data_IF_995121475479
#
_entry.id   IF_995121475479
#
_cell.length_a   1.000
_cell.length_b   1.000
_cell.length_c   1.000
_cell.angle_alpha   90.00
_cell.angle_beta   90.00
_cell.angle_gamma   90.00
#
_symmetry.space_group_name_H-M   'P 1'
#
loop_
_entity.id
_entity.type
_entity.pdbx_description
1 polymer ?
#
# COMPACT_ATOMS: atom_id res chain seq x y z
N UNK A 1 -5.85 30.13 7.72
CA UNK A 1 -6.25 28.54 7.27
C UNK A 1 -4.82 28.26 6.64
N UNK A 2 -3.87 27.44 7.14
CA UNK A 2 -2.97 26.49 6.56
C UNK A 2 -3.68 25.83 5.52
N UNK A 3 -3.17 26.02 3.92
CA UNK A 3 -3.42 25.23 3.17
C UNK A 3 -2.38 23.82 2.63
N UNK A 4 -3.22 22.76 3.21
CA UNK A 4 -2.03 21.64 3.89
C UNK A 4 -2.46 20.27 2.21
N UNK A 5 -1.57 20.15 1.13
CA UNK A 5 -1.43 18.66 0.40
C UNK A 5 -1.35 17.52 1.39
N UNK A 6 -1.53 16.33 0.97
CA UNK A 6 -0.69 15.60 1.28
C UNK A 6 -0.01 14.57 0.12
N UNK A 7 1.08 14.16 0.05
CA UNK A 7 1.70 13.24 -0.89
C UNK A 7 1.84 11.98 -0.89
N UNK A 8 1.48 11.09 -1.78
CA UNK A 8 1.80 9.81 -1.23
C UNK A 8 2.32 9.20 -2.83
N UNK A 9 2.72 7.98 -2.53
CA UNK A 9 3.23 6.95 -4.27
C UNK A 9 1.89 6.25 -4.58
N UNK A 10 1.96 5.88 -5.77
CA UNK A 10 1.28 4.56 -6.54
C UNK A 10 0.21 3.55 -5.73
N UNK A 11 1.31 3.06 -4.63
CA UNK A 11 1.08 1.86 -3.93
C UNK A 11 0.02 1.98 -3.06
N UNK A 12 -1.07 3.05 -2.72
CA UNK A 12 -2.02 3.22 -1.70
C UNK A 12 -3.31 2.34 -2.31
N UNK A 13 -3.42 2.16 -3.53
CA UNK A 13 -4.87 1.13 -4.04
C UNK A 13 -5.85 2.00 -3.28
N UNK A 14 -5.93 2.95 -3.50
CA UNK A 14 -6.78 4.45 -3.56
C UNK A 14 -7.88 4.50 -4.60
N UNK A 15 -8.99 3.88 -4.61
CA UNK A 15 -9.84 4.72 -5.77
C UNK A 15 -9.47 5.67 -6.63
N UNK A 16 -9.63 5.57 -7.87
CA UNK A 16 -9.42 6.88 -8.93
C UNK A 16 -10.68 7.67 -8.40
N UNK A 17 -11.61 7.55 -8.30
CA UNK A 17 -12.96 8.57 -7.84
C UNK A 17 -12.64 8.69 -6.45
N UNK A 18 -11.94 8.02 -5.48
CA UNK A 18 -11.87 8.85 -4.28
C UNK A 18 -10.62 9.41 -4.47
N UNK A 19 -9.64 9.73 -5.04
CA UNK A 19 -8.64 10.58 -5.67
C UNK A 19 -9.19 12.27 -6.21
N UNK A 20 -9.73 11.43 -7.24
CA UNK A 20 -10.91 12.84 -7.39
C UNK A 20 -11.37 13.54 -6.50
N UNK A 21 -12.08 13.32 -5.41
CA UNK A 21 -12.94 14.04 -4.50
C UNK A 21 -11.95 14.85 -3.92
N UNK A 22 -10.71 14.25 -3.55
CA UNK A 22 -9.49 14.77 -2.54
C UNK A 22 -8.69 15.32 -3.51
N UNK A 23 -9.14 16.79 -4.31
CA UNK A 23 -7.60 17.68 -4.72
C UNK A 23 -6.79 17.99 -3.93
N UNK A 24 -6.83 17.77 -2.96
CA UNK A 24 -5.37 17.94 -1.85
C UNK A 24 -4.88 16.43 -1.97
N UNK A 25 -5.01 15.54 -2.44
CA UNK A 25 -4.01 14.49 -2.33
C UNK A 25 -3.41 14.65 -3.91
N UNK A 26 -1.80 14.77 -3.90
CA UNK A 26 -0.86 14.34 -4.83
C UNK A 26 -0.04 13.03 -4.84
N UNK A 27 -0.54 12.17 -5.83
CA UNK A 27 0.43 11.10 -6.16
C UNK A 27 1.20 11.12 -7.24
N UNK A 28 2.24 10.49 -6.88
CA UNK A 28 3.66 10.34 -7.57
C UNK A 28 3.69 8.84 -7.83
N UNK A 29 3.46 9.04 -9.16
CA UNK A 29 3.37 7.55 -9.98
C UNK A 29 5.26 6.81 -9.45
N UNK A 30 4.81 5.72 -9.22
CA UNK A 30 6.14 4.42 -9.50
C UNK A 30 6.01 3.90 -10.69
N UNK A 31 7.15 3.53 -11.36
CA UNK A 31 7.70 3.46 -12.29
C UNK A 31 7.62 1.53 -12.58
N UNK A 32 7.08 1.17 -14.09
CA UNK A 32 7.10 -0.69 -14.53
C UNK A 32 7.73 -0.45 -15.24
N UNK A 33 8.95 -1.13 -15.62
CA UNK A 33 9.71 -1.33 -16.55
C UNK A 33 9.32 -2.65 -17.52
N UNK A 34 9.26 -2.98 -18.56
CA UNK A 34 9.37 -4.53 -19.25
C UNK A 34 10.95 -5.17 -19.52
N UNK A 35 11.22 -6.34 -19.80
CA UNK A 35 12.05 -6.75 -20.34
C UNK A 35 12.31 -6.51 -21.60
N UNK A 36 11.73 -5.84 -22.63
CA UNK A 36 11.67 -5.42 -23.93
C UNK A 36 11.86 -4.04 -23.70
N UNK A 37 11.79 -3.25 -23.18
CA UNK A 37 12.17 -1.76 -22.33
C UNK A 37 10.87 -0.81 -22.81
N UNK A 38 9.75 -1.42 -22.66
CA UNK A 38 8.66 -0.41 -22.34
C UNK A 38 8.61 -0.12 -21.07
N UNK A 39 8.20 1.27 -20.54
CA UNK A 39 8.28 1.90 -19.61
C UNK A 39 6.97 2.23 -19.10
N UNK A 40 6.35 2.32 -17.96
CA UNK A 40 4.97 2.46 -17.46
C UNK A 40 4.58 3.35 -16.59
N UNK A 41 4.14 3.84 -15.99
CA UNK A 41 3.51 4.90 -14.70
C UNK A 41 2.31 3.86 -13.68
N UNK A 42 2.54 3.76 -12.91
CA UNK A 42 1.53 2.46 -12.68
C UNK A 42 0.45 3.54 -11.69
N UNK A 43 -0.60 3.37 -12.06
CA UNK A 43 -2.25 3.87 -11.79
C UNK A 43 -2.30 4.86 -13.01
N UNK A 44 -1.44 5.19 -14.11
CA UNK A 44 -2.33 6.03 -14.85
C UNK A 44 -1.52 5.43 -16.87
N UNK A 45 -0.63 4.35 -16.68
CA UNK A 45 -0.18 3.60 -18.08
C UNK A 45 -1.23 2.45 -18.23
N UNK A 46 -1.01 1.58 -16.92
CA UNK A 46 -1.14 0.12 -16.69
C UNK A 46 -1.94 -0.11 -15.97
N UNK A 47 -2.90 -1.02 -16.55
CA UNK A 47 -3.61 -1.25 -14.70
C UNK A 47 -2.90 -3.12 -14.67
N UNK A 48 -3.68 -3.66 -13.48
CA UNK A 48 -2.96 -4.40 -12.52
C UNK A 48 -3.55 -6.51 -13.79
N UNK A 49 -4.81 -5.69 -14.06
CA UNK A 49 -4.97 -6.87 -14.98
C UNK A 49 -4.40 -7.16 -16.18
N UNK A 50 -3.59 -5.96 -16.79
CA UNK A 50 -2.60 -5.89 -17.95
C UNK A 50 -1.32 -6.67 -17.23
N UNK A 51 -0.77 -6.15 -16.20
CA UNK A 51 0.60 -6.59 -15.58
C UNK A 51 0.18 -8.60 -15.39
N UNK A 52 -0.97 -8.89 -14.91
CA UNK A 52 -1.01 -10.21 -14.71
C UNK A 52 -1.10 -11.12 -16.02
N UNK A 53 -1.64 -10.95 -16.91
CA UNK A 53 -1.21 -11.19 -18.76
C UNK A 53 0.43 -11.09 -18.43
N UNK A 54 0.78 -10.23 -18.40
CA UNK A 54 2.42 -9.70 -18.92
C UNK A 54 3.33 -10.39 -18.45
N UNK A 55 2.77 -10.28 -17.30
CA UNK A 55 3.53 -11.39 -15.79
C UNK A 55 5.24 -12.15 -16.33
N UNK A 56 4.85 -13.42 -16.76
CA UNK A 56 5.40 -14.70 -17.66
C UNK A 56 6.45 -14.00 -18.58
N UNK A 57 5.20 -13.47 -19.89
CA UNK A 57 6.31 -13.25 -21.06
C UNK A 57 7.51 -11.96 -20.96
N UNK A 58 6.74 -10.79 -20.19
CA UNK A 58 7.71 -9.60 -20.46
C UNK A 58 8.49 -9.14 -18.85
N UNK A 59 8.04 -10.40 -18.10
CA UNK A 59 9.00 -10.38 -16.72
C UNK A 59 8.87 -8.53 -15.87
N UNK A 60 7.74 -7.84 -15.93
CA UNK A 60 8.29 -6.32 -15.32
C UNK A 60 8.93 -6.36 -14.29
N UNK A 61 9.74 -4.97 -14.18
CA UNK A 61 10.39 -4.77 -13.36
C UNK A 61 9.30 -3.17 -12.54
N UNK A 62 9.64 -3.18 -11.65
CA UNK A 62 9.15 -2.00 -10.91
C UNK A 62 10.42 -0.98 -10.06
N UNK A 63 10.14 0.28 -10.19
CA UNK A 63 11.40 1.58 -9.50
C UNK A 63 10.86 2.27 -9.23
N UNK A 64 11.36 2.64 -8.09
CA UNK A 64 10.94 4.27 -7.18
C UNK A 64 10.33 5.23 -8.20
N UNK A 65 9.90 6.36 -7.47
CA UNK A 65 9.48 7.59 -8.67
C UNK A 65 10.76 7.90 -9.50
N UNK A 66 11.22 8.49 -10.14
CA UNK A 66 12.05 9.29 -10.58
C UNK A 66 12.26 10.40 -10.09
N UNK A 67 13.82 11.26 -10.14
CA UNK A 67 13.66 12.66 -8.71
C UNK A 67 12.66 13.69 -9.74
N UNK A 68 12.78 13.75 -10.99
CA UNK A 68 12.25 14.41 -11.81
C UNK A 68 10.44 14.72 -11.56
N UNK A 69 10.17 13.70 -10.78
CA UNK A 69 8.53 13.41 -10.48
C UNK A 69 8.02 13.84 -9.27
N UNK A 70 9.01 13.80 -8.26
CA UNK A 70 9.13 14.49 -6.85
C UNK A 70 9.11 15.79 -7.11
N UNK A 71 10.28 16.53 -7.68
CA UNK A 71 10.54 17.57 -8.57
C UNK A 71 8.98 18.19 -8.68
N UNK A 72 8.69 17.75 -9.96
CA UNK A 72 6.88 18.33 -10.64
C UNK A 72 6.49 18.09 -9.53
N UNK A 73 6.45 17.38 -8.87
CA UNK A 73 4.96 16.86 -7.86
C UNK A 73 4.93 18.53 -6.80
N UNK A 74 5.98 18.47 -5.90
CA UNK A 74 6.40 19.44 -5.29
C UNK A 74 6.06 20.85 -5.90
N UNK A 75 6.41 20.94 -7.22
CA UNK A 75 6.52 22.11 -8.13
C UNK A 75 4.54 22.56 -7.83
N UNK A 76 4.17 21.64 -8.72
CA UNK A 76 2.24 21.62 -8.78
C UNK A 76 1.88 22.11 -7.44
N UNK A 77 2.35 21.13 -5.96
CA UNK A 77 1.33 21.94 -4.92
C UNK A 77 2.16 22.98 -4.76
N UNK A 78 3.46 23.75 -4.96
CA UNK A 78 3.18 24.62 -4.19
C UNK A 78 2.69 26.22 -5.22
N UNK A 79 2.78 25.69 -6.80
CA UNK A 79 1.74 26.58 -7.59
C UNK A 79 0.49 26.95 -7.34
N UNK A 80 -0.01 25.53 -6.73
CA UNK A 80 -1.72 25.43 -6.51
C UNK A 80 -1.97 25.99 -4.57
N UNK A 81 -0.85 26.87 -4.51
CA UNK A 81 -0.16 27.31 -3.46
C UNK A 81 -0.59 26.92 -1.78
N UNK A 82 -0.66 25.85 -2.23
CA UNK A 82 0.16 25.01 -0.43
C UNK A 82 0.48 25.45 0.13
N UNK A 83 0.78 25.53 1.64
CA UNK A 83 1.90 25.51 2.07
C UNK A 83 2.26 25.32 3.04
N UNK A 84 1.59 23.44 3.40
CA UNK A 84 2.24 22.52 4.30
C UNK A 84 1.79 21.55 3.41
N UNK A 85 2.94 20.35 3.32
CA UNK A 85 2.71 18.94 2.85
C UNK A 85 3.05 17.92 4.21
N UNK A 86 2.08 16.78 3.75
CA UNK A 86 2.36 15.62 5.00
C UNK A 86 2.68 14.42 3.59
N UNK A 87 3.26 13.96 4.43
CA UNK A 87 3.77 12.41 3.20
C UNK A 87 3.84 11.01 3.21
N UNK A 88 3.14 10.14 2.82
CA UNK A 88 3.32 8.99 3.65
C UNK A 88 3.66 7.96 2.05
N UNK A 89 4.18 7.25 2.08
CA UNK A 89 5.03 6.52 1.57
C UNK A 89 4.95 5.23 1.65
N UNK A 90 4.98 4.15 0.43
CA UNK A 90 5.27 2.54 0.69
C UNK A 90 6.60 2.70 1.58
N UNK A 91 6.63 1.33 2.64
CA UNK A 91 7.41 1.07 3.20
C UNK A 91 9.33 0.87 3.16
N UNK A 92 10.18 1.59 4.12
CA UNK A 92 11.46 1.62 3.96
C UNK A 92 11.82 0.38 3.55
N UNK A 93 11.37 -0.68 4.23
CA UNK A 93 11.71 -2.14 3.93
C UNK A 93 11.59 -2.39 2.71
N UNK A 94 10.58 -2.19 1.85
CA UNK A 94 10.17 -2.45 0.58
C UNK A 94 10.82 -2.14 -0.36
N UNK A 95 10.70 -0.38 -0.24
CA UNK A 95 11.37 0.25 -1.53
C UNK A 95 12.06 1.36 -1.10
N UNK A 96 13.01 1.87 -1.63
CA UNK A 96 13.54 3.17 -2.17
C UNK A 96 13.02 4.42 -1.87
N UNK A 97 11.71 4.42 -1.83
CA UNK A 97 10.85 5.62 -2.11
C UNK A 97 10.97 6.50 -1.03
N UNK A 98 10.91 6.21 0.11
CA UNK A 98 10.57 7.26 1.61
C UNK A 98 11.92 7.58 1.66
N UNK A 99 13.31 7.15 1.31
CA UNK A 99 14.31 8.07 1.54
C UNK A 99 14.62 8.75 0.29
N UNK A 100 14.04 8.71 -0.87
CA UNK A 100 14.09 9.40 -2.06
C UNK A 100 12.97 10.59 -1.38
N UNK A 101 12.31 10.31 -1.34
CA UNK A 101 10.92 11.87 -1.08
C UNK A 101 11.55 12.40 -0.18
N UNK A 102 12.52 12.21 1.09
CA UNK A 102 12.97 12.59 2.79
C UNK A 102 14.44 13.69 1.56
N UNK A 103 14.93 13.40 0.13
CA UNK A 103 16.34 13.78 0.35
C UNK A 103 15.60 15.23 -0.89
N UNK A 104 14.21 14.82 -1.88
CA UNK A 104 13.77 15.80 -2.63
C UNK A 104 13.11 16.98 -1.94
N UNK A 105 12.28 16.61 -0.70
CA UNK A 105 11.36 17.36 0.21
C UNK A 105 12.58 18.22 0.65
N UNK A 106 13.61 18.27 0.93
CA UNK A 106 14.54 19.31 1.66
C UNK A 106 15.26 20.37 0.82
N UNK A 107 15.05 19.98 -0.84
CA UNK A 107 14.95 20.79 -1.86
C UNK A 107 14.26 22.13 -2.11
N UNK A 108 12.86 21.83 -1.15
CA UNK A 108 11.69 22.96 -1.47
C UNK A 108 11.29 23.20 0.01
N UNK A 109 11.93 22.88 1.29
CA UNK A 109 11.80 23.01 2.48
C UNK A 109 12.10 24.55 2.67
N UNK A 110 11.03 25.81 2.90
CA UNK A 110 11.17 27.07 3.13
C UNK A 110 10.11 27.10 4.59
N UNK A 111 10.73 28.40 5.01
CA UNK A 111 10.18 29.00 6.15
C UNK A 111 8.41 29.40 6.05
N UNK A 112 8.14 29.68 4.96
CA UNK A 112 6.39 29.31 4.74
C UNK A 112 6.14 28.14 3.72
N UNK A 113 6.81 27.41 3.43
CA UNK A 113 6.35 26.07 3.31
C UNK A 113 6.92 24.95 4.06
N UNK A 114 6.32 24.29 4.57
CA UNK A 114 6.93 22.99 5.60
C UNK A 114 6.09 21.67 5.18
N UNK A 115 7.02 20.83 5.28
CA UNK A 115 7.33 19.24 4.66
C UNK A 115 7.09 18.72 5.68
N UNK A 116 6.37 17.76 5.92
CA UNK A 116 6.25 15.81 6.77
C UNK A 116 6.71 15.02 6.35
N UNK A 117 7.40 14.38 6.24
CA UNK A 117 6.82 13.20 5.47
C UNK A 117 7.14 12.05 6.58
N UNK A 118 6.16 11.10 6.97
CA UNK A 118 5.94 10.41 7.85
C UNK A 118 6.12 9.05 7.77
N UNK A 119 7.40 8.47 8.64
CA UNK A 119 7.74 6.80 8.44
C UNK A 119 6.61 6.02 8.16
N UNK A 120 6.36 4.97 7.49
CA UNK A 120 5.58 3.75 7.33
C UNK A 120 6.30 2.93 7.60
N UNK A 121 5.99 1.57 8.25
CA UNK A 121 5.80 0.24 7.07
C UNK A 121 4.70 -0.58 6.98
N UNK A 122 3.95 0.15 5.89
CA UNK A 122 2.80 -0.40 5.29
C UNK A 122 3.09 -0.16 3.88
N UNK A 123 1.92 -0.85 3.12
CA UNK A 123 1.45 -1.01 1.78
C UNK A 123 0.30 -1.14 1.59
N UNK A 124 -0.50 -0.54 0.37
CA UNK A 124 -1.40 -0.72 0.32
C UNK A 124 -2.50 0.00 0.73
N UNK A 125 -3.45 0.00 1.23
CA UNK A 125 -4.39 0.60 2.06
C UNK A 125 -4.15 1.29 3.59
N UNK A 126 -2.76 0.37 4.06
CA UNK A 126 -2.33 0.96 5.30
C UNK A 126 -1.58 2.59 5.07
N UNK A 127 -1.39 2.88 3.61
CA UNK A 127 -0.69 3.92 3.68
C UNK A 127 -2.09 4.37 2.80
N UNK A 128 -2.76 4.25 2.28
CA UNK A 128 -4.34 4.33 1.82
C UNK A 128 -5.06 5.37 2.38
N UNK A 129 -5.69 4.58 3.35
CA UNK A 129 -6.22 5.12 4.66
C UNK A 129 -5.82 6.37 5.34
N UNK A 130 -4.81 6.70 5.82
CA UNK A 130 -3.95 7.59 6.60
C UNK A 130 -3.66 8.47 5.44
N UNK A 131 -3.72 8.71 4.26
CA UNK A 131 -3.42 9.54 3.05
C UNK A 131 -5.18 10.22 3.30
N UNK A 132 -6.22 9.23 3.17
CA UNK A 132 -7.56 9.54 3.05
C UNK A 132 -7.83 10.63 4.18
N UNK A 133 -7.91 9.98 5.17
CA UNK A 133 -8.09 10.72 6.06
C UNK A 133 -7.49 12.09 6.70
N UNK A 134 -5.88 12.13 6.44
CA UNK A 134 -4.69 13.17 6.45
C UNK A 134 -5.45 14.15 5.27
N UNK A 135 -6.35 13.59 4.44
CA UNK A 135 -6.59 15.11 3.21
C UNK A 135 -7.68 15.41 3.80
N UNK A 136 -8.54 14.96 4.47
CA UNK A 136 -10.19 15.13 4.85
C UNK A 136 -10.08 16.05 6.24
N UNK A 137 -8.97 16.02 7.55
CA UNK A 137 -8.50 16.60 7.89
C UNK A 137 -8.00 17.71 8.22
N UNK A 138 -7.36 17.70 6.94
CA UNK A 138 -6.42 19.01 6.75
C UNK A 138 -7.67 19.99 5.81
N UNK A 139 -8.49 19.74 4.78
CA UNK A 139 -9.42 20.32 4.59
C UNK A 139 -10.02 20.94 5.38
N UNK A 140 -10.76 20.02 6.24
CA UNK A 140 -11.58 20.82 7.34
C UNK A 140 -10.93 21.40 8.23
N UNK A 141 -9.88 21.45 8.97
CA UNK A 141 -9.67 22.24 9.95
C UNK A 141 -8.52 23.30 9.10
N UNK A 142 -7.77 23.17 8.40
CA UNK A 142 -6.37 23.47 8.26
C UNK A 142 -5.62 23.87 9.37
N UNK A 143 -5.56 22.76 10.51
CA UNK A 143 -3.89 22.45 10.95
C UNK A 143 -3.16 21.07 10.82
N UNK A 144 -2.11 22.36 10.35
CA UNK A 144 -0.81 20.81 10.23
C UNK A 144 -0.26 19.89 11.28
N UNK A 145 -0.43 20.52 12.66
CA UNK A 145 -0.55 19.75 13.42
C UNK A 145 -1.12 18.40 13.89
N UNK A 146 -2.40 18.61 13.98
CA UNK A 146 -3.68 17.60 13.92
C UNK A 146 -3.52 16.87 13.19
N UNK A 147 -3.72 17.31 11.52
CA UNK A 147 -3.55 16.39 10.34
C UNK A 147 -2.37 15.47 10.25
N UNK A 148 -0.94 16.10 10.86
CA UNK A 148 0.14 15.09 11.15
C UNK A 148 -0.25 14.05 12.64
N UNK A 149 -0.23 14.31 13.56
CA UNK A 149 -0.63 13.28 14.56
C UNK A 149 -2.08 12.32 14.09
N UNK A 150 -2.55 12.99 13.50
CA UNK A 150 -3.84 11.97 13.10
C UNK A 150 -3.44 10.61 11.93
N UNK A 151 -2.27 10.95 11.25
CA UNK A 151 -1.44 10.17 10.76
C UNK A 151 0.15 9.39 10.88
N UNK A 152 0.13 9.94 11.90
CA UNK A 152 0.84 8.71 12.90
C UNK A 152 0.48 8.12 14.24
N UNK A 153 -1.17 8.56 14.57
CA UNK A 153 -1.76 7.52 14.73
C UNK A 153 -2.57 6.64 14.47
N UNK A 154 -2.94 6.37 13.13
CA UNK A 154 -3.25 5.61 11.84
C UNK A 154 -2.29 4.80 11.87
N UNK A 155 -1.22 5.38 11.47
CA UNK A 155 0.01 4.27 11.03
C UNK A 155 0.64 3.28 12.29
N UNK A 156 0.36 3.64 13.30
CA UNK A 156 0.59 2.98 14.27
C UNK A 156 -0.20 1.86 15.12
N UNK A 157 -1.81 2.06 14.42
CA UNK A 157 -2.32 0.73 15.17
C UNK A 157 -2.84 0.53 13.94
N UNK A 158 -2.30 -0.40 12.91
CA UNK A 158 -2.51 -1.37 11.91
C UNK A 158 -1.27 -2.38 11.83
N UNK A 159 -2.38 -3.20 11.04
CA UNK A 159 -1.35 -4.80 10.15
C UNK A 159 -1.92 -4.84 9.24
N UNK A 160 -1.58 -5.94 8.22
CA UNK A 160 -1.40 -6.17 7.31
C UNK A 160 -1.01 -7.67 6.71
N UNK A 161 -1.83 -8.45 6.07
CA UNK A 161 -1.99 -10.17 5.65
C UNK A 161 -2.05 -10.12 4.69
N UNK A 162 -1.59 -11.16 3.90
CA UNK A 162 -2.37 -11.38 2.50
C UNK A 162 -1.23 -12.81 2.28
N UNK A 163 -2.64 -13.58 1.53
CA UNK A 163 -2.06 -14.52 0.73
C UNK A 163 -1.75 -14.78 -0.87
N UNK A 164 -0.76 -15.36 -1.22
CA UNK A 164 -0.55 -15.54 -2.65
C UNK A 164 -0.13 -16.82 -2.89
N UNK A 165 -0.49 -16.55 -4.30
CA UNK A 165 -0.74 -18.14 -5.11
C UNK A 165 1.04 -19.17 -5.15
N UNK A 166 1.70 -18.14 -5.32
CA UNK A 166 2.78 -18.66 -4.90
C UNK A 166 4.04 -17.67 -4.42
N UNK A 167 5.10 -17.74 -4.16
CA UNK A 167 6.57 -16.46 -3.58
C UNK A 167 7.05 -16.22 -4.76
N UNK A 168 6.94 -16.73 -6.12
CA UNK A 168 7.81 -16.91 -7.35
C UNK A 168 7.97 -15.12 -7.35
N UNK A 169 7.14 -14.27 -7.59
CA UNK A 169 7.27 -12.79 -7.71
C UNK A 169 7.68 -11.66 -6.63
N UNK A 170 7.34 -12.54 -5.34
CA UNK A 170 7.75 -11.83 -4.63
C UNK A 170 10.00 -11.86 -4.37
N UNK A 171 10.43 -13.04 -4.96
CA UNK A 171 11.51 -13.61 -4.53
C UNK A 171 11.80 -13.27 -6.12
N UNK A 172 11.55 -13.26 -6.84
CA UNK A 172 11.84 -12.76 -8.47
C UNK A 172 12.39 -10.71 -7.99
N UNK A 173 11.30 -10.40 -7.77
CA UNK A 173 11.55 -9.17 -7.27
C UNK A 173 12.43 -8.56 -6.22
N UNK A 174 12.77 -9.61 -5.28
CA UNK A 174 13.63 -9.33 -4.29
C UNK A 174 13.09 -8.71 -3.08
N UNK A 175 11.57 -8.92 -3.07
CA UNK A 175 10.91 -8.53 -1.76
C UNK A 175 10.39 -9.07 -0.54
N UNK A 176 10.85 -10.03 -1.09
CA UNK A 176 11.01 -11.28 0.41
C UNK A 176 12.19 -11.44 1.00
N UNK A 177 12.59 -11.30 2.10
CA UNK A 177 13.84 -11.25 2.80
C UNK A 177 13.85 -12.89 3.51
N UNK A 178 14.67 -13.37 3.47
CA UNK A 178 14.65 -14.98 3.80
C UNK A 178 13.65 -15.86 3.29
N UNK A 179 13.49 -16.29 2.53
CA UNK A 179 12.37 -17.65 2.59
C UNK A 179 13.24 -19.00 2.96
N UNK A 180 13.18 -19.63 4.50
CA UNK A 180 13.62 -20.82 5.14
C UNK A 180 13.29 -21.67 4.27
N UNK A 181 13.84 -22.85 3.76
CA UNK A 181 13.66 -23.97 3.12
C UNK A 181 13.31 -23.52 1.43
N UNK A 182 13.91 -24.67 0.65
CA UNK A 182 13.56 -24.87 -0.73
C UNK A 182 12.15 -24.51 -0.90
N UNK A 183 11.81 -23.60 -1.74
CA UNK A 183 10.76 -23.56 -2.57
C UNK A 183 10.54 -24.49 -3.39
N UNK A 184 10.61 -25.27 -2.84
CA UNK A 184 9.98 -26.61 -4.14
C UNK A 184 8.10 -26.11 -4.29
N UNK A 185 7.93 -26.01 -5.32
CA UNK A 185 6.61 -25.59 -5.64
C UNK A 185 6.23 -26.98 -5.40
N UNK A 186 5.52 -26.78 -3.91
CA UNK A 186 4.37 -27.60 -3.75
C UNK A 186 3.14 -27.84 -3.26
N UNK A 187 2.94 -28.55 -4.35
CA UNK A 187 1.81 -28.59 -5.42
C UNK A 187 0.81 -28.09 -4.13
N UNK A 188 -0.17 -26.53 -4.61
CA UNK A 188 -1.33 -26.22 -3.87
C UNK A 188 -1.19 -25.42 -2.84
N UNK A 189 0.21 -25.34 -1.94
CA UNK A 189 0.71 -24.53 -1.10
C UNK A 189 0.74 -22.88 -1.46
N UNK A 190 -0.32 -22.52 -0.92
CA UNK A 190 -0.46 -21.15 -0.76
C UNK A 190 0.53 -20.43 0.98
N UNK A 191 1.36 -19.44 0.35
CA UNK A 191 1.93 -18.90 1.84
C UNK A 191 1.58 -17.22 2.22
N UNK A 192 0.85 -17.24 3.16
CA UNK A 192 0.69 -15.96 3.93
C UNK A 192 1.77 -15.29 4.04
N UNK A 193 1.71 -14.04 4.07
CA UNK A 193 3.06 -12.92 3.54
C UNK A 193 2.34 -12.08 5.11
N UNK A 194 3.46 -11.66 5.56
CA UNK A 194 2.73 -10.05 6.71
C UNK A 194 4.35 -8.89 6.30
N UNK A 195 3.82 -7.73 6.85
CA UNK A 195 4.94 -6.83 6.71
C UNK A 195 5.22 -6.74 8.06
N UNK A 196 6.95 -7.17 8.24
CA UNK A 196 7.08 -7.02 9.65
C UNK A 196 7.04 -5.83 10.37
N UNK A 197 6.35 -5.35 11.29
CA UNK A 197 6.30 -4.12 12.53
C UNK A 197 7.63 -3.63 13.05
N UNK A 198 8.42 -4.47 12.64
CA UNK A 198 9.77 -3.36 13.36
C UNK A 198 10.71 -2.97 12.16
N UNK A 199 11.01 -3.41 11.21
CA UNK A 199 11.65 -2.65 10.38
C UNK A 199 10.62 -2.70 8.82
N UNK A 200 9.75 -3.03 8.73
CA UNK A 200 8.54 -2.70 7.27
C UNK A 200 9.08 -3.70 6.37
N UNK A 201 10.05 -5.09 6.22
CA UNK A 201 10.21 -5.78 5.47
C UNK A 201 9.29 -6.93 5.33
N UNK A 202 8.40 -7.63 3.90
CA UNK A 202 7.44 -8.55 3.98
C UNK A 202 8.51 -9.65 4.40
N UNK A 203 7.72 -11.01 5.18
CA UNK A 203 7.98 -11.88 5.48
C UNK A 203 7.09 -13.13 5.30
N UNK A 204 7.72 -14.56 4.98
CA UNK A 204 5.98 -15.40 5.11
C UNK A 204 5.92 -15.88 6.51
N UNK A 205 4.74 -15.61 7.47
CA UNK A 205 4.39 -15.81 8.35
C UNK A 205 3.75 -16.95 8.25
N UNK A 206 3.04 -17.66 7.61
CA UNK A 206 3.01 -19.41 7.24
C UNK A 206 2.48 -19.51 6.37
N UNK A 207 1.43 -20.46 5.88
CA UNK A 207 1.98 -21.35 4.93
C UNK A 207 0.21 -22.28 4.79
N UNK A 208 -0.45 -22.59 3.87
CA UNK A 208 -1.39 -23.67 3.68
C UNK A 208 -1.46 -24.51 2.66
N UNK A 209 -2.59 -25.75 2.65
CA UNK A 209 -2.78 -26.41 1.63
C UNK A 209 -3.98 -26.00 0.77
N UNK A 210 -4.30 -25.07 -0.32
CA UNK A 210 -5.49 -25.28 -1.23
C UNK A 210 -6.18 -23.46 -0.83
N UNK A 211 -6.56 -23.05 -1.77
CA UNK A 211 -7.11 -21.78 -1.97
C UNK A 211 -8.10 -21.45 -0.68
N UNK A 212 -9.30 -22.08 -0.67
CA UNK A 212 -10.39 -21.67 0.17
C UNK A 212 -9.35 -21.61 1.84
N UNK A 213 -8.61 -22.39 1.95
CA UNK A 213 -7.81 -22.71 3.55
C UNK A 213 -7.24 -21.11 3.11
N UNK A 214 -6.69 -20.73 2.50
CA UNK A 214 -5.25 -19.52 2.44
C UNK A 214 -6.27 -18.51 2.74
N UNK A 215 -7.46 -18.67 2.06
CA UNK A 215 -8.45 -16.77 2.91
C UNK A 215 -8.96 -17.16 4.16
N UNK A 216 -9.23 -17.77 4.59
CA UNK A 216 -9.75 -18.45 6.20
C UNK A 216 -8.02 -18.45 6.84
N UNK A 217 -7.02 -18.77 6.65
CA UNK A 217 -5.65 -18.48 7.54
C UNK A 217 -5.38 -17.14 7.04
N UNK A 218 -5.69 -16.19 6.12
CA UNK A 218 -5.88 -14.30 6.41
C UNK A 218 -6.51 -14.08 7.90
N UNK A 219 -7.75 -14.51 8.02
CA UNK A 219 -8.64 -14.40 8.86
C UNK A 219 -8.03 -14.58 10.26
N UNK A 220 -7.55 -15.67 10.39
CA UNK A 220 -7.04 -16.32 11.77
C UNK A 220 -5.89 -15.55 12.12
N UNK A 221 -5.08 -15.53 10.98
CA UNK A 221 -3.48 -14.43 11.56
C UNK A 221 -3.63 -13.19 12.16
N UNK A 222 -5.04 -12.71 11.45
CA UNK A 222 -5.52 -11.29 12.29
C UNK A 222 -5.85 -11.72 13.47
N UNK A 223 -6.60 -12.59 13.67
CA UNK A 223 -7.32 -12.86 14.98
C UNK A 223 -6.35 -12.98 16.07
N UNK A 224 -4.88 -13.87 15.67
CA UNK A 224 -3.85 -14.28 16.37
C UNK A 224 -2.93 -13.44 16.60
N UNK A 225 -2.52 -12.16 15.71
CA UNK A 225 -2.46 -11.10 16.26
C UNK A 225 -2.39 -9.70 16.83
N UNK A 226 -4.26 -9.64 16.81
CA UNK A 226 -5.14 -9.17 17.14
C UNK A 226 -5.44 -8.48 18.58
N UNK A 227 -5.94 -10.18 18.81
CA UNK A 227 -6.25 -10.88 20.23
C UNK A 227 -7.41 -9.87 20.68
N UNK A 228 -7.56 -9.27 21.47
CA UNK A 228 -8.76 -8.45 22.14
C UNK A 228 -8.65 -7.15 21.76
N UNK A 229 -8.20 -6.60 20.86
CA UNK A 229 -8.07 -5.28 20.56
C UNK A 229 -9.36 -5.00 19.65
N UNK A 230 -9.89 -3.83 19.45
CA UNK A 230 -11.09 -3.53 18.83
C UNK A 230 -10.49 -3.26 18.10
N UNK A 231 -11.55 -3.43 16.50
CA UNK A 231 -11.41 -3.12 15.05
C UNK A 231 -12.36 -1.85 15.23
N UNK A 232 -11.68 -0.79 13.93
CA UNK A 232 -12.53 0.07 13.46
C UNK A 232 -12.37 0.09 12.22
N UNK A 233 -11.66 -0.29 11.43
CA UNK A 233 -11.92 -0.81 9.91
C UNK A 233 -10.84 -1.47 9.40
N UNK A 234 -11.63 -1.98 8.17
CA UNK A 234 -10.90 -3.54 7.48
C UNK A 234 -10.92 -2.88 5.65
N UNK A 235 -9.63 -2.92 5.34
CA UNK A 235 -10.10 -3.32 3.79
C UNK A 235 -9.44 -4.19 3.40
N UNK A 236 -10.17 -5.15 2.45
CA UNK A 236 -9.84 -6.71 1.83
C UNK A 236 -9.27 -6.10 0.35
N UNK A 237 -8.22 -6.30 0.18
CA UNK A 237 -7.23 -6.10 -1.17
C UNK A 237 -7.06 -7.01 -1.79
N UNK A 238 -7.39 -7.53 -2.99
CA UNK A 238 -7.40 -8.50 -3.79
C UNK A 238 -6.37 -8.09 -5.19
N UNK A 239 -6.01 -9.13 -5.40
CA UNK A 239 -5.09 -9.05 -7.10
C UNK A 239 -5.92 -9.62 -8.41
N UNK A 240 -7.29 -9.28 -9.00
CA UNK A 240 -8.22 -9.45 -9.94
C UNK A 240 -8.94 -10.96 -9.72
N UNK A 241 -9.78 -11.15 -8.35
CA UNK A 241 -10.07 -12.04 -7.76
C UNK A 241 -11.47 -11.82 -6.77
N UNK A 242 -12.10 -10.84 -7.22
CA UNK A 242 -13.35 -10.35 -6.68
C UNK A 242 -14.10 -11.24 -5.98
N UNK A 243 -14.58 -12.77 -6.38
CA UNK A 243 -15.41 -13.72 -5.60
C UNK A 243 -14.82 -13.97 -4.05
N UNK A 244 -13.51 -14.34 -4.44
CA UNK A 244 -12.46 -14.38 -3.22
C UNK A 244 -12.36 -13.08 -2.20
N UNK A 245 -12.35 -11.97 -2.41
CA UNK A 245 -12.57 -11.06 -1.66
C UNK A 245 -13.83 -10.50 -1.03
N UNK A 246 -15.05 -11.30 -1.84
CA UNK A 246 -16.67 -10.77 -1.10
C UNK A 246 -16.24 -11.95 -0.13
N UNK A 247 -16.12 -13.22 -0.31
CA UNK A 247 -15.97 -14.22 0.72
C UNK A 247 -14.81 -13.92 1.94
N UNK A 248 -13.89 -13.39 1.87
CA UNK A 248 -13.10 -12.55 2.79
C UNK A 248 -13.47 -11.72 3.86
N UNK A 249 -14.31 -10.56 2.99
CA UNK A 249 -15.37 -9.82 3.41
C UNK A 249 -16.06 -10.12 4.46
N UNK A 250 -16.64 -10.92 3.95
CA UNK A 250 -17.89 -11.93 4.13
C UNK A 250 -17.51 -12.72 5.83
N UNK A 251 -16.25 -13.49 5.72
CA UNK A 251 -15.57 -13.43 7.22
C UNK A 251 -15.26 -12.78 8.08
N UNK A 252 -14.97 -11.58 7.72
CA UNK A 252 -14.48 -10.50 8.37
C UNK A 252 -15.62 -9.90 9.41
N UNK A 253 -16.64 -9.52 8.00
CA UNK A 253 -18.01 -9.12 9.03
C UNK A 253 -18.43 -9.99 9.72
N UNK A 254 -18.58 -11.03 9.78
CA UNK A 254 -19.12 -12.12 11.07
C UNK A 254 -18.17 -12.23 11.83
N UNK A 255 -16.59 -12.10 11.68
CA UNK A 255 -16.11 -11.81 12.80
C UNK A 255 -15.43 -10.58 13.62
N UNK A 256 -15.92 -9.80 12.77
CA UNK A 256 -16.00 -8.21 13.62
C UNK A 256 -17.32 -7.33 12.80
N UNK A 257 -18.51 -7.70 13.77
CA UNK A 257 -19.22 -7.04 13.08
C UNK A 257 -19.77 -5.68 13.31
N UNK A 258 -19.16 -4.92 14.17
CA UNK A 258 -18.85 -3.29 14.06
C UNK A 258 -17.40 -2.55 13.13
N UNK A 259 -16.58 -3.26 12.58
CA UNK A 259 -15.71 -2.60 12.03
C UNK A 259 -16.23 -2.31 10.34
N UNK A 260 -15.99 -1.35 10.23
CA UNK A 260 -16.24 -0.91 8.44
C UNK A 260 -15.49 -1.69 7.66
N UNK A 261 -15.86 -2.35 6.64
CA UNK A 261 -15.51 -3.20 5.36
C UNK A 261 -15.59 -2.63 4.42
N UNK A 262 -14.36 -2.08 3.50
CA UNK A 262 -14.19 -1.83 2.12
C UNK A 262 -13.51 -3.07 1.15
N UNK A 263 -13.54 -3.08 0.01
CA UNK A 263 -12.92 -4.30 -1.22
C UNK A 263 -12.23 -2.96 -1.66
N UNK A 264 -10.90 -3.46 -2.33
CA UNK A 264 -10.07 -2.56 -2.81
C UNK A 264 -9.35 -3.40 -3.64
N UNK A 265 -8.96 -3.26 -4.93
CA UNK A 265 -8.38 -3.98 -5.83
C UNK A 265 -6.24 -3.43 -5.70
N UNK A 266 -5.79 -4.17 -5.82
CA UNK A 266 -3.81 -4.17 -5.78
C UNK A 266 -3.89 -2.97 -7.13
N UNK A 267 -2.89 -2.25 -6.81
CA UNK A 267 -2.49 -1.44 -7.57
C UNK A 267 -1.50 -2.73 -8.90
N UNK A 268 -1.07 -2.11 -9.78
CA UNK A 268 -0.33 -3.05 -11.03
C UNK A 268 1.01 -3.14 -10.49
N UNK A 269 1.57 -2.20 -10.06
CA UNK A 269 2.99 -1.99 -9.11
C UNK A 269 3.13 -3.37 -7.75
N UNK A 270 1.89 -3.22 -7.38
CA UNK A 270 2.08 -4.23 -6.07
C UNK A 270 1.45 -5.37 -6.97
N UNK A 271 0.93 -5.50 -7.91
CA UNK A 271 0.98 -7.24 -8.51
C UNK A 271 2.09 -7.52 -9.29
N UNK A 272 2.84 -6.74 -10.06
CA UNK A 272 4.13 -7.21 -10.19
C UNK A 272 5.18 -8.12 -9.04
N UNK A 273 4.93 -7.83 -7.95
CA UNK A 273 5.85 -8.58 -7.25
C UNK A 273 4.94 -9.47 -5.80
N UNK A 274 3.52 -9.65 -6.16
CA UNK A 274 2.72 -10.39 -5.38
C UNK A 274 1.95 -11.67 -6.52
N UNK A 275 1.87 -11.07 -7.83
CA UNK A 275 0.94 -11.94 -8.84
C UNK A 275 -0.41 -11.65 -8.95
N UNK A 276 -0.54 -13.16 -9.75
CA UNK A 276 -2.27 -13.02 -9.82
C UNK A 276 -2.72 -13.91 -8.46
N UNK A 277 -4.07 -13.44 -7.99
CA UNK A 277 -4.62 -14.48 -7.48
C UNK A 277 -4.34 -14.15 -5.86
N UNK A 278 -3.69 -12.69 -5.41
CA UNK A 278 -3.17 -12.64 -4.25
C UNK A 278 -4.72 -12.47 -3.39
N UNK A 279 -4.68 -11.92 -2.21
CA UNK A 279 -5.89 -11.73 -1.46
C UNK A 279 -5.64 -11.34 0.35
N UNK A 280 -6.17 -10.31 0.97
CA UNK A 280 -5.27 -10.09 2.04
C UNK A 280 -6.17 -9.15 2.58
N UNK A 281 -5.69 -8.28 3.40
CA UNK A 281 -6.41 -7.06 4.32
C UNK A 281 -5.82 -6.39 4.29
N UNK A 282 -6.30 -5.15 4.73
CA UNK A 282 -5.62 -4.27 6.06
C UNK A 282 -6.23 -3.80 7.29
N UNK A 283 -5.95 -4.33 8.79
CA UNK A 283 -6.52 -3.77 9.16
C UNK A 283 -6.27 -2.46 10.29
N UNK A 284 -7.39 -1.33 10.85
CA UNK A 284 -6.96 -0.78 11.45
C UNK A 284 -7.94 -0.80 12.54
N UNK A 285 -7.01 -0.35 13.94
CA UNK A 285 -7.76 -0.76 15.67
C UNK A 285 -7.84 0.59 15.67
N UNK A 286 -8.94 0.70 16.61
CA UNK A 286 -8.92 1.72 17.67
C UNK A 286 -8.43 2.45 18.55
#
# INVERSE_FOLDING_TARGET
>A
MNKIAIITDSTTDIYQEDLQKNENIFVVPMHITYNDGREFRDGVDITSSQIIKDLDEFRPKTASPLGENFVKTFKEIKEAGYTHVVGVFLSEGISGTYASVIEFAKLFEEDNFKIQILPTKGVSMIIGHPALEMAKTARETGDFVQTVSLGKQLLQRTCVYFAVESLKYLILGGRISKVEGTIAEMLDIKPIVGVNPEDGTLSSVGKVRGRKRSIKKVLETFKDEIGTQEVDKIFVVHGERMEDAEYLQELFQQEYPNAETEIHSLSALLTVHTGPGTIGAAIFLK
#
